data_IF_229488503572
#
_entry.id   IF_229488503572
#
_cell.length_a   1.000
_cell.length_b   1.000
_cell.length_c   1.000
_cell.angle_alpha   90.00
_cell.angle_beta   90.00
_cell.angle_gamma   90.00
#
_symmetry.space_group_name_H-M   'P 1'
#
loop_
_entity.id
_entity.type
_entity.pdbx_description
1 polymer ?
#
# COMPACT_ATOMS: atom_id res chain seq x y z
N UNK A 1 -9.26 -17.62 -3.13
CA UNK A 1 -7.97 -16.81 -3.19
C UNK A 1 -8.62 -15.10 -3.71
N UNK A 2 -8.11 -14.09 -3.07
CA UNK A 2 -8.80 -12.64 -3.60
C UNK A 2 -7.24 -12.01 -3.79
N UNK A 3 -8.02 -10.95 -5.14
CA UNK A 3 -6.99 -10.68 -5.94
C UNK A 3 -7.53 -9.41 -5.89
N UNK A 4 -6.27 -8.17 -5.11
CA UNK A 4 -6.57 -6.54 -5.27
C UNK A 4 -6.14 -5.50 -6.08
N UNK A 5 -6.12 -5.21 -7.30
CA UNK A 5 -5.65 -4.71 -8.50
C UNK A 5 -6.20 -2.77 -7.65
N UNK A 6 -4.56 -2.01 -7.25
CA UNK A 6 -4.87 -0.36 -6.79
C UNK A 6 -4.45 0.20 -7.30
N UNK A 7 -4.78 1.23 -8.49
CA UNK A 7 -4.05 2.07 -9.25
C UNK A 7 -4.02 3.57 -8.74
N UNK A 8 -2.81 3.98 -8.07
CA UNK A 8 -2.32 5.46 -7.61
C UNK A 8 -2.02 6.29 -8.59
N UNK A 9 -3.08 6.87 -10.08
CA UNK A 9 -2.30 7.24 -10.72
C UNK A 9 -1.77 8.57 -10.20
N UNK A 10 -1.56 9.00 -9.09
CA UNK A 10 -0.98 10.43 -8.56
C UNK A 10 0.24 9.74 -7.81
N UNK A 11 -0.21 8.53 -7.05
CA UNK A 11 1.23 7.85 -6.27
C UNK A 11 2.95 7.77 -6.82
N UNK A 12 3.71 8.49 -6.47
CA UNK A 12 4.87 8.36 -6.73
C UNK A 12 5.74 7.24 -6.60
N UNK A 13 6.64 7.20 -8.14
CA UNK A 13 7.25 6.11 -7.60
C UNK A 13 8.90 6.35 -6.96
N UNK A 14 9.46 7.84 -6.59
CA UNK A 14 10.60 8.07 -5.91
C UNK A 14 9.96 7.65 -4.68
N UNK A 15 11.41 7.48 -3.84
CA UNK A 15 11.45 7.39 -2.52
C UNK A 15 11.64 8.68 -1.87
N UNK A 16 11.68 9.98 -2.30
CA UNK A 16 11.58 11.60 -2.26
C UNK A 16 10.57 11.98 -1.77
N UNK A 17 9.79 11.30 -0.65
CA UNK A 17 8.45 11.95 -0.13
C UNK A 17 8.84 12.09 1.43
N UNK A 18 7.90 13.17 2.01
CA UNK A 18 7.84 13.26 3.51
C UNK A 18 7.07 12.40 3.88
N UNK A 19 7.29 11.38 5.15
CA UNK A 19 6.74 10.46 5.96
C UNK A 19 6.10 11.40 6.78
N UNK A 20 6.00 12.81 7.29
CA UNK A 20 5.59 13.58 7.59
C UNK A 20 4.08 14.10 7.05
N UNK A 21 4.36 14.55 5.65
CA UNK A 21 3.19 14.53 4.97
C UNK A 21 2.85 13.57 3.65
N UNK A 22 2.98 12.00 4.10
CA UNK A 22 2.09 11.48 3.10
C UNK A 22 1.18 11.72 2.23
N UNK A 23 0.20 12.13 2.17
CA UNK A 23 -0.80 12.66 1.79
C UNK A 23 -0.03 13.83 0.25
N UNK A 24 0.46 14.76 1.16
CA UNK A 24 0.55 15.73 0.20
C UNK A 24 2.00 15.76 -0.65
N UNK A 25 2.66 14.91 -0.30
CA UNK A 25 4.27 14.74 -1.35
C UNK A 25 4.21 13.37 -2.06
N UNK A 26 3.34 12.22 -1.37
CA UNK A 26 3.88 11.12 -2.33
C UNK A 26 2.58 10.84 -3.28
N UNK A 27 1.81 11.80 -2.95
CA UNK A 27 0.64 11.75 -4.53
C UNK A 27 -0.04 10.84 -4.24
N UNK A 28 -1.04 10.83 -2.74
CA UNK A 28 -1.49 10.30 -2.12
C UNK A 28 -1.76 8.29 -2.02
N UNK A 29 -0.24 8.15 -1.52
CA UNK A 29 0.35 6.98 -1.31
C UNK A 29 -0.66 6.80 0.21
N UNK A 30 -0.98 7.30 0.77
CA UNK A 30 -1.96 6.95 2.39
C UNK A 30 -3.09 6.63 1.68
N UNK A 31 -3.82 6.97 0.91
CA UNK A 31 -4.62 5.72 0.43
C UNK A 31 -4.35 4.18 0.08
N UNK A 32 -3.22 3.86 -0.53
CA UNK A 32 -2.79 3.02 -0.98
C UNK A 32 -2.25 1.85 0.31
N UNK A 33 -2.33 2.97 0.94
CA UNK A 33 -1.04 1.82 2.41
C UNK A 33 -2.54 1.53 3.22
N UNK A 34 -3.38 2.50 3.11
CA UNK A 34 -4.74 2.39 3.99
C UNK A 34 -5.80 0.76 3.48
N UNK A 35 -5.55 1.16 1.66
CA UNK A 35 -6.19 -0.02 0.90
C UNK A 35 -5.06 -1.48 1.36
N UNK A 36 -4.16 -1.57 1.34
CA UNK A 36 -2.83 -2.22 2.00
C UNK A 36 -3.38 -3.24 3.04
N UNK A 37 -3.48 -2.77 4.29
CA UNK A 37 -4.15 -2.68 5.87
C UNK A 37 -5.70 -2.98 5.68
N UNK A 38 -6.54 -2.78 5.11
CA UNK A 38 -7.40 -2.82 4.63
C UNK A 38 -7.88 -4.24 4.28
N UNK A 39 -6.64 -4.82 3.15
CA UNK A 39 -6.81 -6.37 2.13
C UNK A 39 -6.57 -7.35 3.63
N UNK A 40 -5.47 -6.90 3.98
CA UNK A 40 -4.49 -7.97 4.89
C UNK A 40 -4.69 -8.18 5.99
N UNK A 41 -5.45 -7.01 7.11
CA UNK A 41 -5.05 -7.17 8.13
C UNK A 41 -6.66 -7.40 9.05
N UNK A 42 -6.39 -8.53 9.75
CA UNK A 42 -7.95 -8.96 10.42
C UNK A 42 -8.21 -9.10 11.84
N UNK A 43 -8.75 -9.19 12.61
CA UNK A 43 -8.17 -9.09 14.30
C UNK A 43 -7.14 -10.12 14.74
N UNK A 44 -7.32 -11.14 14.43
CA UNK A 44 -5.74 -12.18 14.65
C UNK A 44 -4.83 -12.69 13.58
N UNK A 45 -4.75 -11.34 13.34
CA UNK A 45 -3.40 -11.46 12.05
C UNK A 45 -3.54 -10.95 11.08
N UNK A 46 -2.87 -11.47 10.23
CA UNK A 46 -2.68 -11.22 8.80
C UNK A 46 -3.60 -12.30 7.52
N UNK A 47 -4.46 -12.11 6.55
CA UNK A 47 -5.25 -12.67 6.01
C UNK A 47 -3.99 -13.56 4.59
N UNK A 48 -3.81 -15.01 5.31
CA UNK A 48 -3.28 -15.63 4.03
C UNK A 48 -3.57 -15.77 2.59
N UNK A 49 -4.81 -15.82 2.36
CA UNK A 49 -5.23 -16.06 0.84
C UNK A 49 -5.74 -14.74 0.07
N UNK A 50 -5.30 -13.52 0.37
CA UNK A 50 -4.95 -12.10 -0.15
C UNK A 50 -3.73 -12.22 -1.44
N UNK A 51 -4.20 -11.30 -1.78
CA UNK A 51 -2.96 -10.67 -2.80
C UNK A 51 -3.34 -9.09 -2.81
N UNK A 52 -2.27 -7.88 -3.10
CA UNK A 52 -2.79 -6.83 -3.40
C UNK A 52 -1.45 -7.01 -4.32
N UNK A 53 -1.75 -5.68 -5.22
CA UNK A 53 -1.13 -5.09 -6.70
C UNK A 53 -1.65 -3.54 -6.59
N UNK A 54 -0.06 -3.17 -6.24
CA UNK A 54 -0.47 -2.01 -6.08
C UNK A 54 0.40 -1.22 -7.51
N UNK A 55 -0.05 -0.23 -8.23
CA UNK A 55 0.22 0.17 -9.43
C UNK A 55 0.58 1.87 -9.36
N UNK A 56 1.79 2.15 -9.10
CA UNK A 56 2.25 3.68 -8.82
C UNK A 56 2.44 4.35 -10.41
N UNK A 57 1.33 5.46 -10.56
CA UNK A 57 1.67 6.32 -12.02
C UNK A 57 2.34 7.46 -12.03
N UNK A 58 2.69 7.94 -10.97
CA UNK A 58 3.00 9.29 -10.28
C UNK A 58 3.83 10.01 -10.33
N UNK A 59 5.18 8.77 -11.06
CA UNK A 59 6.60 9.43 -11.62
C UNK A 59 7.24 9.34 -12.90
N UNK A 60 8.12 9.11 -13.21
CA UNK A 60 8.36 9.47 -14.38
C UNK A 60 8.29 7.65 -15.10
N UNK A 61 8.23 6.63 -14.49
CA UNK A 61 7.94 5.34 -14.93
C UNK A 61 7.24 4.71 -14.06
N UNK A 62 6.41 4.19 -14.71
CA UNK A 62 5.44 2.72 -13.49
C UNK A 62 6.08 2.45 -13.05
N UNK A 63 5.57 1.90 -11.85
CA UNK A 63 5.89 0.69 -10.95
C UNK A 63 5.08 0.14 -10.31
N UNK A 64 5.33 -1.16 -9.93
CA UNK A 64 4.01 -2.21 -9.73
C UNK A 64 4.60 -3.05 -8.42
N UNK A 65 3.87 -2.76 -7.15
CA UNK A 65 4.61 -3.51 -5.81
C UNK A 65 3.55 -4.53 -6.03
N UNK A 66 3.95 -6.06 -6.38
CA UNK A 66 3.23 -7.09 -5.45
C UNK A 66 2.97 -7.29 -3.92
N UNK A 67 2.20 -7.36 -3.39
CA UNK A 67 2.07 -8.24 -1.54
C UNK A 67 0.89 -9.71 -1.87
N UNK A 68 1.89 -10.31 -1.28
CA UNK A 68 1.61 -12.18 -1.27
C UNK A 68 1.10 -12.04 0.63
N UNK A 69 -0.32 -12.33 1.18
CA UNK A 69 -0.66 -13.12 2.50
C UNK A 69 0.51 -13.52 2.98
N UNK A 70 0.51 -14.93 2.30
CA UNK A 70 1.38 -15.53 2.60
C UNK A 70 2.98 -15.52 2.75
N UNK A 71 3.49 -14.75 2.11
CA UNK A 71 4.19 -14.16 2.69
C UNK A 71 5.01 -13.18 3.79
N UNK A 72 4.06 -12.23 3.71
CA UNK A 72 4.12 -11.11 4.38
C UNK A 72 4.29 -11.05 5.71
N UNK A 73 5.28 -10.35 6.13
CA UNK A 73 5.35 -10.28 7.75
C UNK A 73 5.93 -8.89 8.43
N UNK A 74 5.38 -8.86 9.51
CA UNK A 74 5.94 -7.11 10.25
C UNK A 74 5.01 -6.35 9.37
N UNK A 75 3.75 -6.56 9.13
CA UNK A 75 3.23 -5.60 8.83
C UNK A 75 2.20 -5.01 9.88
N UNK A 76 2.19 -3.99 10.26
CA UNK A 76 1.63 -3.45 11.56
C UNK A 76 0.54 -2.21 11.26
N UNK A 77 -0.82 -2.12 11.46
CA UNK A 77 -1.88 -1.79 10.86
C UNK A 77 -1.37 0.27 11.61
N UNK A 78 -1.25 0.31 12.13
CA UNK A 78 -0.48 1.75 13.05
C UNK A 78 -0.17 2.38 11.68
N UNK A 79 1.19 1.65 11.44
CA UNK A 79 1.68 2.59 10.26
C UNK A 79 0.75 3.52 9.31
N UNK A 80 -0.28 3.13 9.15
CA UNK A 80 -0.91 3.57 7.81
C UNK A 80 -2.09 4.01 8.67
N UNK A 81 -2.81 3.68 9.71
CA UNK A 81 -3.75 4.68 10.38
C UNK A 81 -3.30 5.77 11.34
N UNK A 82 -2.48 5.83 11.85
CA UNK A 82 -2.56 7.18 12.92
C UNK A 82 -2.01 8.38 11.75
N UNK A 83 -2.96 9.03 10.91
CA UNK A 83 -2.85 10.36 10.45
C UNK A 83 -4.55 10.85 10.71
#
# INVERSE_FOLDING_TARGET
MRTFVIVGHKATTSPNFSLEDIPGTSGRLDILCRAVTAAFVISHGIRKDASVCLVLLGGEAPKTILLHGGSLRHLNPDACLSF
#
